data_IF_835543806106
#
_entry.id   IF_835543806106
#
_cell.length_a   1.000
_cell.length_b   1.000
_cell.length_c   1.000
_cell.angle_alpha   90.00
_cell.angle_beta   90.00
_cell.angle_gamma   90.00
#
_symmetry.space_group_name_H-M   'P 1'
#
loop_
_entity.id
_entity.type
_entity.pdbx_description
1 polymer ?
#
# COMPACT_ATOMS: atom_id res chain seq x y z
N UNK A 1 8.92 14.91 -20.11
CA UNK A 1 7.30 14.49 -19.42
C UNK A 1 8.05 13.81 -18.16
N UNK A 2 7.68 14.58 -17.24
CA UNK A 2 8.22 13.87 -16.05
C UNK A 2 7.49 12.57 -15.57
N UNK A 3 8.62 11.39 -15.62
CA UNK A 3 8.84 9.95 -15.44
C UNK A 3 7.95 9.64 -13.99
N UNK A 4 6.97 8.83 -14.13
CA UNK A 4 6.42 8.08 -12.62
C UNK A 4 7.46 7.46 -11.25
N UNK A 5 8.74 7.26 -11.62
CA UNK A 5 10.11 7.50 -10.59
C UNK A 5 10.01 8.56 -10.53
N UNK A 6 10.20 9.68 -11.06
CA UNK A 6 10.42 11.09 -10.37
C UNK A 6 9.47 11.66 -9.54
N UNK A 7 8.10 11.55 -9.91
CA UNK A 7 6.95 11.88 -9.16
C UNK A 7 6.83 11.14 -7.85
N UNK A 8 7.11 9.06 -7.69
CA UNK A 8 7.15 8.86 -6.33
C UNK A 8 8.40 9.71 -5.66
N UNK A 9 9.32 9.39 -5.94
CA UNK A 9 10.58 9.71 -5.40
C UNK A 9 10.79 11.51 -4.86
N UNK A 10 10.00 12.30 -5.36
CA UNK A 10 9.52 13.48 -4.92
C UNK A 10 8.90 13.36 -3.50
N UNK A 11 7.57 12.62 -3.31
CA UNK A 11 6.44 12.12 -2.67
C UNK A 11 7.13 11.51 -0.86
N UNK A 12 8.41 10.56 -1.79
CA UNK A 12 9.18 9.95 -0.77
C UNK A 12 9.96 10.55 -0.01
N UNK A 13 10.93 11.21 -0.97
CA UNK A 13 12.15 13.07 -0.39
C UNK A 13 11.17 13.72 0.94
N UNK A 14 10.02 14.24 -0.04
CA UNK A 14 8.99 14.94 0.99
C UNK A 14 9.06 14.09 2.32
N UNK A 15 8.26 13.11 2.45
CA UNK A 15 7.51 12.75 3.57
C UNK A 15 9.37 11.99 4.52
N UNK A 16 10.26 11.54 3.73
CA UNK A 16 11.77 11.24 4.51
C UNK A 16 12.11 12.75 5.18
N UNK A 17 12.06 14.26 4.60
CA UNK A 17 12.31 15.40 4.75
C UNK A 17 11.53 16.18 6.71
N UNK A 18 10.14 15.36 6.70
CA UNK A 18 9.31 15.81 7.07
C UNK A 18 8.37 14.87 8.28
N UNK A 19 8.94 13.83 7.95
CA UNK A 19 8.42 13.01 8.77
C UNK A 19 9.60 12.87 10.49
N UNK A 20 8.51 12.29 11.36
CA UNK A 20 9.39 12.51 12.79
C UNK A 20 9.70 10.75 13.07
N UNK A 21 11.06 10.24 14.09
CA UNK A 21 11.05 9.08 14.63
C UNK A 21 11.25 8.43 13.87
N UNK A 22 11.83 7.99 12.82
CA UNK A 22 11.91 6.96 11.87
C UNK A 22 10.63 6.48 10.99
N UNK A 23 9.66 7.32 11.51
CA UNK A 23 7.95 7.26 10.69
C UNK A 23 8.39 6.93 9.11
N UNK A 24 10.27 7.32 8.32
CA UNK A 24 9.67 7.85 7.06
C UNK A 24 10.28 6.31 6.54
N UNK A 25 10.33 5.39 6.94
CA UNK A 25 10.87 4.12 6.43
C UNK A 25 9.41 3.51 6.08
N UNK A 26 8.13 3.63 6.74
CA UNK A 26 6.77 2.75 6.66
C UNK A 26 6.02 3.69 5.85
N UNK A 27 6.49 4.30 4.89
CA UNK A 27 5.42 4.46 3.46
C UNK A 27 5.71 4.28 2.48
N UNK A 28 4.46 4.59 1.52
CA UNK A 28 4.55 3.98 0.12
C UNK A 28 3.94 4.54 -0.83
N UNK A 29 4.50 4.83 -2.13
CA UNK A 29 3.80 5.51 -2.89
C UNK A 29 3.87 4.84 -4.40
N UNK A 30 2.96 5.05 -4.70
CA UNK A 30 2.23 3.75 -6.10
C UNK A 30 1.27 5.47 -7.23
N UNK A 31 1.81 4.85 -8.44
CA UNK A 31 1.01 5.29 -9.91
C UNK A 31 0.53 4.31 -10.50
N UNK A 32 -0.56 4.22 -10.83
CA UNK A 32 -1.47 3.26 -11.82
C UNK A 32 -1.30 3.46 -12.82
N UNK A 33 -1.66 3.05 -13.98
CA UNK A 33 -1.85 2.76 -15.29
C UNK A 33 -2.60 3.67 -15.86
N UNK A 34 -3.30 4.17 -15.08
CA UNK A 34 -4.70 5.21 -15.46
C UNK A 34 -3.83 7.11 -14.63
N UNK A 35 -2.28 7.00 -14.52
CA UNK A 35 -1.94 7.72 -13.92
C UNK A 35 -2.82 8.55 -12.42
N UNK A 36 -2.96 7.43 -12.17
CA UNK A 36 -3.72 7.97 -10.38
C UNK A 36 -2.36 8.12 -9.29
N UNK A 37 -1.89 8.96 -8.58
CA UNK A 37 -1.47 8.65 -7.58
C UNK A 37 -2.28 8.07 -6.04
N UNK A 38 -1.15 7.04 -5.05
CA UNK A 38 -1.77 6.30 -4.57
C UNK A 38 -0.77 6.48 -3.02
N UNK A 39 -1.13 7.06 -2.38
CA UNK A 39 -0.10 7.19 -0.99
C UNK A 39 -0.65 6.52 0.25
N UNK A 40 0.38 5.59 0.85
CA UNK A 40 -0.18 4.75 1.79
C UNK A 40 1.10 5.13 2.88
N UNK A 41 0.64 4.61 4.23
CA UNK A 41 1.51 4.47 5.00
C UNK A 41 1.58 2.71 6.02
N UNK A 42 2.69 2.50 6.32
CA UNK A 42 1.72 1.30 7.55
C UNK A 42 1.00 1.46 8.59
N UNK A 43 -0.04 0.83 8.83
CA UNK A 43 -1.17 1.13 9.52
C UNK A 43 -2.44 2.23 8.40
N UNK A 44 -1.81 2.46 7.43
CA UNK A 44 -2.74 3.55 6.87
C UNK A 44 -2.29 5.01 6.74
N UNK A 45 -2.97 5.56 5.86
CA UNK A 45 -3.17 7.02 6.08
C UNK A 45 -4.24 8.12 5.72
N UNK A 46 -4.39 8.70 6.32
CA UNK A 46 -5.85 9.95 6.28
C UNK A 46 -5.39 11.36 5.98
N UNK A 47 -6.56 12.13 5.38
CA UNK A 47 -6.30 13.91 5.71
C UNK A 47 -6.03 14.32 6.89
N UNK A 48 -6.07 13.44 7.94
CA UNK A 48 -6.06 14.13 9.14
C UNK A 48 -4.73 13.38 9.99
N UNK A 49 -3.48 13.01 9.03
CA UNK A 49 -2.81 12.57 9.39
C UNK A 49 -1.77 13.68 9.02
N UNK A 50 -0.98 14.40 10.35
CA UNK A 50 -0.17 15.79 10.59
C UNK A 50 1.13 15.44 9.37
N UNK A 51 0.89 16.44 8.57
CA UNK A 51 1.93 16.59 7.52
C UNK A 51 1.01 16.35 5.92
N UNK A 52 -0.26 15.94 5.82
CA UNK A 52 -0.43 15.66 4.83
C UNK A 52 -1.32 16.73 4.35
N UNK A 53 -1.64 17.52 4.86
CA UNK A 53 -2.01 18.97 4.24
C UNK A 53 -0.86 19.85 3.63
N UNK A 54 0.17 19.84 3.92
CA UNK A 54 1.28 20.63 3.90
C UNK A 54 2.20 19.54 2.26
N UNK A 55 1.98 18.28 2.64
CA UNK A 55 2.33 17.35 1.64
C UNK A 55 1.43 17.50 -0.14
N UNK A 56 0.27 17.75 0.53
CA UNK A 56 -0.59 18.03 -1.01
C UNK A 56 -0.32 19.08 -1.77
N UNK A 57 -0.43 20.50 -0.25
CA UNK A 57 0.09 21.42 -1.17
C UNK A 57 1.73 21.51 -1.89
N UNK A 58 2.33 20.61 -1.50
CA UNK A 58 3.83 20.54 -1.92
C UNK A 58 3.26 19.87 -3.87
N UNK A 59 2.29 18.90 -3.54
CA UNK A 59 2.03 18.24 -4.70
C UNK A 59 1.64 19.21 -5.79
N UNK A 60 0.88 19.98 -5.14
CA UNK A 60 0.19 20.89 -6.04
C UNK A 60 0.68 22.10 -6.81
N UNK A 61 1.85 22.40 -6.31
CA UNK A 61 2.96 23.48 -6.67
C UNK A 61 4.13 22.58 -7.62
N UNK A 62 3.57 21.42 -7.54
CA UNK A 62 4.55 20.43 -8.86
C UNK A 62 4.04 20.55 -10.50
N UNK A 63 4.90 20.94 -11.58
CA UNK A 63 3.96 21.34 -12.75
C UNK A 63 4.30 19.97 -13.35
N UNK A 64 4.46 18.65 -12.64
CA UNK A 64 3.90 17.33 -12.94
C UNK A 64 2.37 16.95 -12.47
N UNK A 65 1.61 17.66 -11.71
CA UNK A 65 0.14 17.04 -11.47
C UNK A 65 -0.32 17.70 -12.23
N UNK A 66 -0.41 18.04 -13.02
CA UNK A 66 -1.24 18.26 -14.31
C UNK A 66 -1.52 16.88 -15.16
N UNK A 67 -0.65 16.59 -14.92
CA UNK A 67 -0.86 14.58 -15.83
C UNK A 67 -1.47 13.83 -14.71
N UNK A 68 -1.38 14.16 -13.50
CA UNK A 68 -1.86 12.80 -12.79
C UNK A 68 -3.92 13.17 -12.84
N UNK A 69 -4.40 11.84 -13.00
CA UNK A 69 -6.02 11.77 -12.72
C UNK A 69 -6.72 12.56 -11.50
N UNK A 70 -5.44 11.59 -10.97
CA UNK A 70 -6.12 11.79 -9.19
C UNK A 70 -4.90 11.60 -8.31
N UNK A 71 -5.20 12.16 -6.72
CA UNK A 71 -4.04 11.62 -5.70
C UNK A 71 -4.84 11.35 -4.83
N UNK A 72 -4.68 9.97 -4.38
CA UNK A 72 -5.18 9.33 -2.96
C UNK A 72 -4.65 8.96 -1.91
N UNK A 73 -5.22 8.79 -0.51
CA UNK A 73 -4.59 8.15 0.54
C UNK A 73 -5.23 7.09 0.68
N UNK A 74 -4.47 6.19 1.00
CA UNK A 74 -4.69 4.54 1.23
C UNK A 74 -4.93 4.37 2.77
N UNK A 75 -5.73 4.22 3.46
CA UNK A 75 -6.40 4.10 4.82
C UNK A 75 -6.48 2.56 5.77
N UNK A 76 -6.86 1.78 4.73
CA UNK A 76 -6.91 0.70 5.40
C UNK A 76 -6.90 -0.67 3.98
N UNK A 77 -6.38 -1.24 4.46
CA UNK A 77 -6.07 -2.52 3.69
C UNK A 77 -7.87 -3.43 3.95
N UNK A 78 -8.70 -3.75 5.03
CA UNK A 78 -9.61 -4.37 5.47
C UNK A 78 -10.75 -3.65 5.57
N UNK A 79 -11.78 -3.60 5.79
CA UNK A 79 -13.26 -3.20 6.85
C UNK A 79 -12.46 -3.48 8.97
N UNK A 80 -11.99 -4.53 9.13
CA UNK A 80 -11.69 -4.68 10.15
C UNK A 80 -10.34 -4.04 10.70
N UNK A 81 -9.44 -3.46 9.86
CA UNK A 81 -8.31 -2.71 10.17
C UNK A 81 -7.20 -3.57 10.67
N UNK A 82 -7.38 -4.96 10.31
CA UNK A 82 -6.33 -5.77 11.24
C UNK A 82 -5.14 -6.14 9.88
N UNK A 83 -3.89 -5.56 10.41
CA UNK A 83 -2.55 -5.45 9.90
C UNK A 83 -2.32 -4.86 8.47
N UNK A 84 -1.36 -3.67 8.75
CA UNK A 84 -1.30 -3.01 7.60
C UNK A 84 -0.40 -2.68 6.77
N UNK A 85 0.35 -3.21 6.12
CA UNK A 85 1.55 -2.70 5.01
C UNK A 85 1.39 -2.27 4.19
N UNK A 86 1.83 -0.83 4.33
CA UNK A 86 1.42 0.28 3.04
C UNK A 86 1.42 -0.04 1.62
N UNK A 87 2.07 -1.33 1.08
CA UNK A 87 1.68 -1.61 -0.64
C UNK A 87 0.41 -2.34 -0.45
N UNK A 88 -0.01 -2.87 0.53
CA UNK A 88 -1.26 -3.86 0.64
C UNK A 88 -2.23 -2.97 0.52
N UNK A 89 -2.64 -2.20 1.73
CA UNK A 89 -3.03 -0.68 1.37
C UNK A 89 -3.80 -0.30 -0.16
N UNK A 90 -2.14 0.14 -0.43
CA UNK A 90 -2.41 0.82 -2.05
C UNK A 90 -2.78 -0.23 -2.91
N UNK A 91 -2.74 -1.54 -2.79
CA UNK A 91 -3.17 -2.47 -4.27
C UNK A 91 -5.00 -2.32 -3.83
N UNK A 92 -5.18 -2.52 -2.80
CA UNK A 92 -6.96 -3.09 -2.09
C UNK A 92 -7.56 -1.40 -2.60
N UNK A 93 -6.38 -0.20 -2.29
CA UNK A 93 -7.32 1.33 -2.56
C UNK A 93 -7.05 1.18 -4.42
N UNK A 94 -6.31 0.88 -4.94
CA UNK A 94 -6.50 0.70 -6.17
C UNK A 94 -7.44 -0.18 -7.46
N UNK A 95 -7.81 -1.55 -6.53
CA UNK A 95 -8.50 -2.44 -6.67
C UNK A 95 -10.02 -1.58 -6.56
N UNK A 96 -10.04 -1.38 -6.00
CA UNK A 96 -11.44 -0.88 -5.23
C UNK A 96 -11.89 1.00 -5.95
N UNK A 97 -10.52 1.46 -6.72
CA UNK A 97 -10.68 2.23 -7.84
C UNK A 97 -10.69 1.85 -8.74
N UNK A 98 -11.33 0.47 -9.10
CA UNK A 98 -11.01 -0.18 -10.37
C UNK A 98 -9.82 -0.01 -11.53
N UNK A 99 -8.72 0.05 -10.88
CA UNK A 99 -7.03 0.57 -11.01
C UNK A 99 -6.25 -0.33 -10.80
N UNK A 100 -5.56 -0.60 -11.91
CA UNK A 100 -3.96 -1.61 -11.70
C UNK A 100 -3.08 -0.66 -11.16
N UNK A 101 -1.96 -0.81 -9.80
CA UNK A 101 -0.65 -0.20 -10.28
C UNK A 101 0.54 -0.93 -11.18
N UNK A 102 1.03 0.33 -11.53
CA UNK A 102 2.33 -0.37 -12.44
C UNK A 102 3.32 0.16 -12.14
N UNK A 103 3.73 1.08 -10.93
CA UNK A 103 4.58 1.68 -10.33
C UNK A 103 4.48 1.85 -9.17
N UNK A 104 5.63 1.25 -8.15
CA UNK A 104 5.70 1.14 -6.56
C UNK A 104 6.81 1.69 -5.94
N UNK A 105 7.17 2.28 -5.10
CA UNK A 105 7.74 2.46 -4.24
C UNK A 105 7.55 2.68 -2.52
N UNK A 106 8.38 1.96 -1.86
CA UNK A 106 8.41 2.31 -0.37
C UNK A 106 9.70 2.81 -0.01
N UNK A 107 9.76 3.84 1.41
CA UNK A 107 10.69 4.10 1.87
C UNK A 107 11.80 2.86 2.36
N UNK A 108 11.58 1.79 2.60
CA UNK A 108 12.09 0.76 2.97
C UNK A 108 12.42 -0.38 2.01
N UNK A 109 12.86 -1.07 2.42
CA UNK A 109 13.12 -2.52 1.08
C UNK A 109 11.52 -3.24 1.82
N UNK A 110 11.07 -4.15 0.78
CA UNK A 110 9.62 -4.64 1.12
C UNK A 110 9.88 -5.94 1.64
N UNK A 111 8.86 -6.62 2.31
CA UNK A 111 9.46 -7.65 3.27
C UNK A 111 9.18 -8.23 2.11
N UNK A 112 9.78 -9.51 2.19
CA UNK A 112 9.97 -11.03 1.15
C UNK A 112 7.96 -11.18 0.95
N UNK A 113 7.13 -11.13 1.30
CA UNK A 113 5.59 -11.04 1.51
C UNK A 113 5.09 -10.05 0.57
N UNK A 114 5.23 -8.83 0.91
CA UNK A 114 4.70 -8.01 -0.12
C UNK A 114 5.37 -8.00 -1.46
N UNK A 115 6.49 -8.30 -1.61
CA UNK A 115 7.51 -8.02 -2.65
C UNK A 115 6.74 -9.58 -3.57
N UNK A 116 6.46 -10.74 -3.04
CA UNK A 116 5.93 -11.78 -4.01
C UNK A 116 4.28 -11.33 -4.27
N UNK A 117 3.63 -10.43 -3.17
CA UNK A 117 2.64 -10.31 -3.97
C UNK A 117 1.99 -8.86 -4.55
N UNK A 118 3.66 -7.92 -5.01
CA UNK A 118 3.75 -7.04 -5.91
C UNK A 118 4.18 -8.18 -7.11
N UNK A 119 4.87 -8.91 -7.05
CA UNK A 119 5.10 -9.87 -8.51
C UNK A 119 4.13 -10.51 -8.87
N UNK A 120 3.34 -11.06 -8.11
CA UNK A 120 1.78 -11.36 -8.42
C UNK A 120 0.80 -10.32 -8.94
N UNK A 121 0.90 -9.29 -8.59
CA UNK A 121 0.20 -8.37 -9.24
C UNK A 121 0.60 -7.53 -10.28
N UNK A 122 1.95 -8.31 -10.86
CA UNK A 122 2.80 -7.26 -11.24
C UNK A 122 3.16 -6.34 -11.81
N UNK A 123 3.19 -5.53 -10.47
CA UNK A 123 3.74 -4.30 -10.19
C UNK A 123 5.26 -3.94 -10.52
N UNK A 124 5.71 -2.94 -11.29
CA UNK A 124 7.02 -2.69 -11.19
C UNK A 124 7.38 -2.10 -10.03
N UNK A 125 7.96 -3.00 -8.92
CA UNK A 125 8.70 -2.58 -7.43
C UNK A 125 10.03 -1.32 -7.66
N UNK A 126 9.95 -0.42 -7.15
CA UNK A 126 11.64 -0.48 -7.28
C UNK A 126 12.09 -0.05 -6.08
N UNK A 127 11.99 -1.24 -5.41
CA UNK A 127 12.46 -1.67 -3.92
C UNK A 127 13.10 -2.91 -4.31
N UNK A 128 13.97 -3.66 -3.17
CA UNK A 128 14.27 -4.93 -3.14
C UNK A 128 13.68 -5.85 -1.87
N UNK A 129 13.63 -6.91 -1.85
CA UNK A 129 12.86 -7.86 -0.73
C UNK A 129 13.49 -7.86 0.18
N UNK A 130 13.69 -7.51 1.06
CA UNK A 130 14.03 -7.59 2.55
C UNK A 130 14.12 -8.67 3.24
N UNK A 131 14.64 -8.94 4.79
CA UNK A 131 14.21 -10.13 5.18
C UNK A 131 12.82 -10.58 5.92
N UNK A 132 12.60 -11.76 6.11
CA UNK A 132 11.52 -12.42 6.85
C UNK A 132 10.72 -11.95 7.80
N UNK A 133 9.51 -11.09 7.38
CA UNK A 133 8.87 -10.88 8.61
C UNK A 133 7.98 -11.79 9.56
N UNK A 134 7.87 -12.22 10.61
CA UNK A 134 7.69 -12.98 11.69
C UNK A 134 6.16 -12.90 11.61
N UNK A 135 5.05 -14.19 11.47
CA UNK A 135 3.72 -13.80 12.15
C UNK A 135 2.85 -12.77 10.73
N UNK A 136 2.00 -13.26 10.23
CA UNK A 136 1.61 -13.26 8.63
C UNK A 136 0.08 -13.10 8.53
N UNK A 137 -0.58 -11.83 8.19
CA UNK A 137 -1.70 -11.40 7.38
C UNK A 137 -1.98 -10.76 6.19
N UNK A 138 -1.77 -11.39 4.57
CA UNK A 138 -1.02 -10.78 3.59
C UNK A 138 -2.16 -11.13 2.78
N UNK A 139 -3.33 -9.69 2.77
CA UNK A 139 -4.44 -10.70 1.45
C UNK A 139 -3.90 -9.56 0.77
N UNK A 140 -4.26 -10.44 -0.06
CA UNK A 140 -5.12 -9.61 -1.55
C UNK A 140 -6.25 -10.88 -1.92
N UNK A 141 -6.69 -11.96 -1.16
CA UNK A 141 -7.39 -12.28 -1.00
C UNK A 141 -8.24 -13.21 0.10
N UNK A 142 -9.79 -14.00 0.05
CA UNK A 142 -10.09 -14.12 1.08
C UNK A 142 -9.29 -14.82 2.51
N UNK A 143 -8.08 -15.01 2.69
CA UNK A 143 -7.60 -15.97 3.66
C UNK A 143 -6.99 -15.07 4.26
N UNK A 144 -6.47 -15.41 5.11
CA UNK A 144 -5.06 -14.86 6.11
C UNK A 144 -4.13 -16.24 6.49
N UNK A 145 -2.71 -15.89 5.51
CA UNK A 145 -2.21 -17.03 6.44
C UNK A 145 -1.15 -16.24 7.32
N UNK A 146 -1.88 -16.78 8.98
CA UNK A 146 -1.28 -16.62 10.12
C UNK A 146 -1.54 -17.93 10.83
N UNK A 147 -0.68 -18.77 10.87
CA UNK A 147 0.28 -18.50 11.74
C UNK A 147 1.92 -19.31 11.66
N UNK A 148 2.56 -18.01 12.74
CA UNK A 148 4.13 -18.80 12.83
C UNK A 148 4.45 -20.45 12.50
N UNK A 149 4.34 -20.52 11.03
CA UNK A 149 5.24 -21.70 10.84
C UNK A 149 6.81 -21.18 10.85
N UNK A 150 6.52 -21.75 11.91
CA UNK A 150 8.37 -21.73 12.47
C UNK A 150 9.52 -22.80 11.22
N UNK A 151 9.29 -21.96 10.60
CA UNK A 151 9.64 -22.53 9.24
C UNK A 151 10.49 -21.66 8.28
N UNK A 152 11.24 -22.17 6.75
CA UNK A 152 12.15 -21.05 5.52
C UNK A 152 10.75 -20.66 5.46
N UNK A 153 11.26 -19.20 4.59
CA UNK A 153 10.18 -18.49 3.95
C UNK A 153 9.58 -19.16 2.46
N UNK A 154 10.68 -20.09 1.82
CA UNK A 154 10.62 -20.53 0.56
C UNK A 154 9.66 -21.79 0.96
N UNK A 155 9.17 -22.34 2.25
CA UNK A 155 8.19 -23.23 1.71
C UNK A 155 6.83 -22.57 2.07
N UNK A 156 6.44 -21.35 2.77
CA UNK A 156 5.43 -20.25 3.14
C UNK A 156 5.14 -19.56 1.99
N UNK A 157 6.17 -19.61 1.00
CA UNK A 157 5.69 -18.82 -0.22
C UNK A 157 4.96 -19.75 -1.38
N UNK A 158 5.68 -21.14 -1.13
CA UNK A 158 4.97 -22.22 -2.18
C UNK A 158 3.41 -22.55 -1.65
N UNK A 159 2.93 -23.07 -0.05
CA UNK A 159 2.01 -22.85 0.10
C UNK A 159 0.92 -21.80 -0.26
N UNK A 160 1.59 -20.57 -0.44
CA UNK A 160 0.54 -19.26 -0.70
C UNK A 160 0.99 -19.35 -2.19
N UNK A 161 1.51 -19.62 -2.93
CA UNK A 161 1.42 -20.04 -4.67
C UNK A 161 0.00 -20.78 -4.83
N UNK A 162 0.53 -22.17 -4.44
CA UNK A 162 -0.74 -23.48 -4.76
C UNK A 162 -1.93 -22.88 -4.25
N UNK A 163 -1.79 -22.05 -3.03
CA UNK A 163 -3.46 -21.47 -2.75
C UNK A 163 -4.09 -21.07 -3.66
N UNK A 164 -3.34 -19.61 -4.08
CA UNK A 164 -3.70 -18.45 -5.23
C UNK A 164 -4.24 -19.28 -6.69
N UNK A 165 -3.39 -20.35 -6.75
CA UNK A 165 -3.27 -20.97 -7.91
C UNK A 165 -4.75 -21.63 -7.63
N UNK A 166 -5.25 -22.42 -6.64
CA UNK A 166 -6.46 -23.19 -6.48
C UNK A 166 -7.54 -22.47 -6.09
N UNK A 167 -7.92 -21.61 -6.04
CA UNK A 167 -8.93 -20.84 -5.53
C UNK A 167 -9.79 -21.49 -4.32
N UNK A 168 -9.65 -22.12 -3.62
CA UNK A 168 -10.16 -22.99 -3.02
C UNK A 168 -9.03 -23.43 -1.43
N UNK A 169 -9.82 -23.27 -0.25
CA UNK A 169 -8.99 -24.17 0.87
C UNK A 169 -8.90 -25.70 1.05
N UNK A 170 -7.67 -26.08 0.31
CA UNK A 170 -7.33 -27.74 -0.03
C UNK A 170 -6.96 -28.25 1.43
N UNK A 171 -6.38 -29.28 1.12
CA UNK A 171 -5.88 -30.01 2.19
C UNK A 171 -4.21 -29.17 2.69
N UNK A 172 -4.35 -27.90 3.07
CA UNK A 172 -2.98 -27.46 3.67
C UNK A 172 -2.43 -28.22 5.06
N UNK A 173 -1.60 -28.53 4.98
CA UNK A 173 -0.43 -29.38 5.94
C UNK A 173 -0.67 -28.67 7.02
N UNK A 174 -0.31 -27.20 7.13
CA UNK A 174 -0.22 -26.47 8.27
C UNK A 174 -1.43 -25.62 8.61
N UNK A 175 -2.48 -26.12 9.08
CA UNK A 175 -3.53 -25.77 9.77
C UNK A 175 -3.62 -24.49 10.84
N UNK A 176 -3.22 -23.16 10.18
CA UNK A 176 -4.20 -22.24 11.41
C UNK A 176 -4.34 -21.31 10.41
N UNK A 177 -5.54 -21.20 9.45
CA UNK A 177 -6.36 -19.89 9.15
C UNK A 177 -7.05 -19.26 9.72
N UNK A 178 -6.40 -17.63 9.59
CA UNK A 178 -7.46 -16.94 10.32
C UNK A 178 -7.89 -16.33 9.05
N UNK A 179 -8.94 -16.40 9.17
CA UNK A 179 -10.61 -16.07 7.75
C UNK A 179 -11.04 -14.58 8.11
N UNK A 180 -10.39 -13.91 7.32
CA UNK A 180 -10.85 -12.29 7.06
C UNK A 180 -12.58 -12.45 7.29
N UNK A 181 -12.58 -11.62 8.63
CA UNK A 181 -14.42 -11.29 8.57
C UNK A 181 -14.86 -10.28 7.51
N UNK A 182 -13.87 -9.83 6.75
CA UNK A 182 -14.23 -9.00 5.79
C UNK A 182 -13.95 -8.85 4.71
N UNK A 183 -14.27 -9.17 3.32
CA UNK A 183 -13.45 -8.46 2.46
C UNK A 183 -12.11 -7.38 2.32
N UNK A 184 -11.23 -7.37 1.49
CA UNK A 184 -10.20 -6.28 1.35
C UNK A 184 -11.39 -5.00 0.42
N UNK A 185 -11.71 -4.12 1.22
CA UNK A 185 -12.52 -2.99 0.83
C UNK A 185 -11.61 -2.09 0.66
N UNK A 186 -10.27 -2.05 0.88
CA UNK A 186 -9.94 -0.77 0.22
C UNK A 186 -9.88 0.22 -0.04
N UNK A 187 -10.28 0.66 1.63
CA UNK A 187 -10.32 2.26 1.67
C UNK A 187 -9.42 3.59 1.62
N UNK A 188 -10.33 4.68 0.56
CA UNK A 188 -9.58 5.66 0.40
C UNK A 188 -9.68 6.92 0.56
N UNK A 189 -9.43 7.64 0.77
CA UNK A 189 -9.52 9.25 0.32
C UNK A 189 -8.85 9.86 -0.74
N UNK A 190 -9.65 10.97 -1.28
CA UNK A 190 -9.56 11.58 -1.81
C UNK A 190 -8.73 12.80 -2.05
N UNK A 191 -7.46 12.83 -2.01
CA UNK A 191 -6.70 14.32 -1.12
C UNK A 191 -7.04 15.77 -2.17
N UNK A 192 -7.42 15.52 -3.23
CA UNK A 192 -7.95 16.77 -3.79
C UNK A 192 -8.80 16.75 -4.08
N UNK A 193 -9.84 16.16 -3.96
CA UNK A 193 -11.64 16.67 -3.68
C UNK A 193 -12.07 16.59 -1.85
N UNK A 194 -11.17 16.47 -1.18
CA UNK A 194 -11.48 16.37 -0.07
C UNK A 194 -11.79 17.97 0.56
N UNK A 195 -13.04 18.61 0.66
CA UNK A 195 -13.45 19.68 0.79
C UNK A 195 -13.07 20.44 2.48
N UNK A 196 -12.76 21.03 2.96
CA UNK A 196 -12.31 21.48 3.95
C UNK A 196 -13.99 21.58 5.17
N UNK A 197 -14.44 21.29 6.08
CA UNK A 197 -14.18 22.32 7.22
C UNK A 197 -14.30 21.70 8.64
N UNK A 198 -13.55 22.61 9.29
CA UNK A 198 -13.29 23.34 10.54
C UNK A 198 -12.04 24.67 10.44
N UNK A 199 -12.66 25.17 10.99
CA UNK A 199 -11.20 26.26 11.41
C UNK A 199 -10.90 27.44 10.56
N UNK A 200 -11.64 27.48 9.09
CA UNK A 200 -10.94 28.85 8.54
C UNK A 200 -9.25 28.90 7.90
N UNK A 201 -8.38 27.77 7.75
CA UNK A 201 -7.60 27.45 6.73
C UNK A 201 -8.06 27.02 5.41
N UNK A 202 -7.07 27.80 4.49
CA UNK A 202 -7.67 27.50 3.06
C UNK A 202 -7.77 26.03 2.59
N UNK A 203 -8.80 25.73 2.16
CA UNK A 203 -8.59 24.19 0.95
C UNK A 203 -7.20 23.78 0.53
N UNK A 204 -6.88 22.66 0.57
CA UNK A 204 -5.96 21.98 -0.34
C UNK A 204 -6.55 22.79 -1.70
#
# INVERSE_FOLDING_TARGET
>A
MTSNKEIIDFVLYWLRKNARSGQEVNWTVAITEEHTMIISKVGGVTSQTRGMALLCQSIKEQPWRASLKGVYLAKTFTADGVSNHAEMCILAAADSLGQRVEHMKCASDNCEACAHMLQYAKVNTMNGAGGAAMGWIHPRGCMALGTTLNDYWNEQIKELDRFNEAGEPGDFKHTFTQHQGSEPQGGYEDLLKGAYRHDGVPGC
#
